data_IF_732933806624
#
_entry.id   IF_732933806624
#
_cell.length_a   1.000
_cell.length_b   1.000
_cell.length_c   1.000
_cell.angle_alpha   90.00
_cell.angle_beta   90.00
_cell.angle_gamma   90.00
#
_symmetry.space_group_name_H-M   'P 1'
#
loop_
_entity.id
_entity.type
_entity.pdbx_description
1 polymer ?
#
# COMPACT_ATOMS: atom_id res chain seq x y z
N UNK A 1 -18.60 1.50 10.81
CA UNK A 1 -19.09 1.28 9.63
C UNK A 1 -18.01 1.05 8.98
N UNK A 2 -17.69 -0.23 8.06
CA UNK A 2 -17.19 -0.21 7.36
C UNK A 2 -16.98 0.53 6.34
N UNK A 3 -15.51 1.48 6.12
CA UNK A 3 -15.40 2.45 4.94
C UNK A 3 -15.75 1.67 3.25
N UNK A 4 -15.19 0.53 3.31
CA UNK A 4 -15.44 0.00 1.93
C UNK A 4 -15.99 -1.24 2.13
N UNK A 5 -17.37 -1.40 1.60
CA UNK A 5 -18.30 -2.69 1.68
C UNK A 5 -17.47 -4.09 1.12
N UNK A 6 -17.79 -5.04 1.90
CA UNK A 6 -17.64 -6.39 1.87
C UNK A 6 -17.94 -6.79 0.43
N UNK A 7 -17.22 -7.16 -0.71
CA UNK A 7 -17.85 -8.27 -1.57
C UNK A 7 -18.67 -9.20 -1.04
N UNK A 8 -20.10 -9.52 -1.92
CA UNK A 8 -20.81 -10.62 -1.09
C UNK A 8 -19.86 -12.40 -1.37
N UNK A 9 -20.32 -12.76 -0.38
CA UNK A 9 -19.76 -14.04 -0.48
C UNK A 9 -20.18 -15.09 -1.97
N UNK A 10 -21.47 -14.96 -2.53
CA UNK A 10 -22.22 -15.26 -3.54
C UNK A 10 -21.25 -15.06 -4.99
N UNK A 11 -20.18 -13.58 -4.63
CA UNK A 11 -19.29 -13.73 -5.53
C UNK A 11 -18.24 -13.74 -5.24
N UNK A 12 -17.83 -14.48 -4.93
CA UNK A 12 -16.77 -14.83 -4.48
C UNK A 12 -16.48 -16.35 -4.79
N UNK A 13 -17.20 -16.96 -5.43
CA UNK A 13 -16.78 -18.48 -6.16
C UNK A 13 -15.12 -18.73 -6.74
N UNK A 14 -14.85 -17.99 -6.85
CA UNK A 14 -13.37 -18.10 -7.31
C UNK A 14 -12.42 -18.35 -6.17
N UNK A 15 -12.47 -17.48 -5.33
CA UNK A 15 -12.00 -17.39 -3.88
C UNK A 15 -12.66 -18.31 -2.76
N UNK A 16 -13.30 -19.35 -3.08
CA UNK A 16 -14.05 -20.40 -2.35
C UNK A 16 -12.96 -21.39 -1.48
N UNK A 17 -11.75 -21.77 -2.23
CA UNK A 17 -10.54 -22.64 -1.47
C UNK A 17 -9.85 -21.88 -0.54
N UNK A 18 -9.97 -20.42 -0.78
CA UNK A 18 -9.18 -19.86 0.33
C UNK A 18 -9.62 -19.54 1.07
N UNK A 19 -11.08 -18.91 1.50
CA UNK A 19 -11.82 -18.49 2.16
C UNK A 19 -12.11 -20.11 3.03
N UNK A 20 -12.73 -20.57 2.59
CA UNK A 20 -13.08 -22.08 3.12
C UNK A 20 -11.76 -22.69 4.32
N UNK A 21 -10.55 -22.30 3.54
CA UNK A 21 -9.12 -22.48 4.16
C UNK A 21 -8.99 -21.56 5.73
N UNK A 22 -9.97 -20.19 4.98
CA UNK A 22 -9.68 -19.46 6.70
C UNK A 22 -10.75 -20.18 7.43
N UNK A 23 -11.93 -20.39 6.87
CA UNK A 23 -13.29 -20.68 7.57
C UNK A 23 -12.74 -21.88 8.52
N UNK A 24 -12.20 -22.71 8.06
CA UNK A 24 -11.97 -24.28 8.76
C UNK A 24 -10.66 -24.00 9.85
N UNK A 25 -10.18 -22.82 9.47
CA UNK A 25 -8.85 -22.17 10.71
C UNK A 25 -9.04 -21.59 11.53
N UNK A 26 -10.06 -20.92 11.21
CA UNK A 26 -10.64 -19.56 12.02
C UNK A 26 -12.37 -19.72 13.12
N UNK A 27 -12.98 -20.84 11.84
CA UNK A 27 -14.22 -20.51 11.94
C UNK A 27 -15.42 -19.60 11.67
N UNK A 28 -14.41 -18.78 10.94
CA UNK A 28 -15.12 -17.96 10.08
C UNK A 28 -14.60 -17.13 9.16
N UNK A 29 -15.18 -16.86 8.26
CA UNK A 29 -14.62 -15.56 6.86
C UNK A 29 -14.15 -14.23 7.55
N UNK A 30 -13.13 -13.97 7.61
CA UNK A 30 -12.47 -12.67 8.24
C UNK A 30 -13.19 -11.18 7.27
N UNK A 31 -13.57 -10.67 7.41
CA UNK A 31 -14.14 -9.62 6.90
C UNK A 31 -13.04 -8.69 6.03
N UNK A 32 -11.95 -8.92 6.40
CA UNK A 32 -10.59 -8.31 5.81
C UNK A 32 -10.40 -8.62 4.47
N UNK A 33 -10.42 -10.38 4.41
CA UNK A 33 -10.27 -10.79 3.62
C UNK A 33 -11.49 -10.42 1.91
N UNK A 34 -12.85 -10.48 2.67
CA UNK A 34 -13.75 -10.52 1.40
C UNK A 34 -13.44 -8.35 1.10
N UNK A 35 -12.89 -8.36 1.97
CA UNK A 35 -12.37 -6.54 1.36
C UNK A 35 -11.76 -6.28 0.51
N UNK A 36 -10.53 -7.10 0.95
CA UNK A 36 -9.72 -7.37 -0.05
C UNK A 36 -9.83 -7.92 -1.44
N UNK A 37 -11.25 -8.37 -1.36
CA UNK A 37 -11.89 -9.21 -2.88
C UNK A 37 -12.22 -8.02 -3.55
N UNK A 38 -12.38 -7.08 -3.79
CA UNK A 38 -12.26 -6.19 -4.57
C UNK A 38 -11.10 -6.42 -5.80
N UNK A 39 -9.99 -6.61 -5.06
CA UNK A 39 -8.95 -7.17 -6.34
C UNK A 39 -8.84 -8.71 -5.76
N UNK A 40 -9.31 -9.74 -6.02
CA UNK A 40 -9.46 -10.90 -5.96
C UNK A 40 -7.94 -11.59 -5.75
N UNK A 41 -7.11 -11.30 -6.53
CA UNK A 41 -5.87 -11.52 -6.28
C UNK A 41 -5.09 -11.45 -5.39
N UNK A 42 -5.40 -9.81 -4.91
CA UNK A 42 -5.04 -9.51 -3.34
C UNK A 42 -4.75 -10.47 -2.33
N UNK A 43 -6.54 -10.95 -2.32
CA UNK A 43 -7.03 -12.20 -1.02
C UNK A 43 -5.99 -12.93 -1.16
N UNK A 44 -5.81 -14.11 -2.27
CA UNK A 44 -4.92 -14.70 -2.41
C UNK A 44 -3.44 -14.55 -2.50
N UNK A 45 -2.81 -13.50 -2.65
CA UNK A 45 -1.50 -13.31 -2.17
C UNK A 45 -1.35 -12.70 -0.57
N UNK A 46 -2.10 -12.33 0.04
CA UNK A 46 -2.07 -11.83 1.60
C UNK A 46 -2.09 -13.34 1.78
N UNK A 47 -3.05 -14.24 1.66
CA UNK A 47 -3.24 -15.51 2.33
C UNK A 47 -1.64 -16.45 2.09
N UNK A 48 -1.39 -15.93 0.99
CA UNK A 48 -0.23 -16.81 0.99
C UNK A 48 1.13 -16.02 1.81
N UNK A 49 1.47 -14.86 1.93
CA UNK A 49 2.31 -13.76 2.99
C UNK A 49 2.18 -14.78 3.97
N UNK A 50 0.63 -14.42 4.61
CA UNK A 50 0.18 -15.27 6.25
C UNK A 50 0.70 -16.13 6.09
N UNK A 51 0.33 -17.50 5.49
CA UNK A 51 1.25 -18.52 5.78
C UNK A 51 2.31 -18.69 5.75
N UNK A 52 3.16 -17.73 5.06
CA UNK A 52 4.38 -17.99 4.93
C UNK A 52 5.15 -17.44 6.54
N UNK A 53 4.37 -16.63 6.75
CA UNK A 53 4.68 -15.25 8.16
C UNK A 53 4.35 -16.75 9.35
N UNK A 54 3.30 -17.14 8.81
CA UNK A 54 2.82 -18.23 10.20
C UNK A 54 3.64 -19.83 9.94
N UNK A 55 4.85 -19.80 9.42
CA UNK A 55 5.47 -20.70 8.91
C UNK A 55 5.19 -22.36 8.29
N UNK A 56 4.23 -21.98 7.61
CA UNK A 56 3.99 -22.76 6.57
C UNK A 56 4.31 -22.75 5.34
N UNK A 57 4.46 -24.04 4.52
CA UNK A 57 4.88 -24.50 3.77
C UNK A 57 3.93 -23.69 2.32
N UNK A 58 5.43 -23.11 1.63
CA UNK A 58 4.80 -22.10 0.39
C UNK A 58 3.97 -23.12 -1.24
N UNK A 59 5.24 -24.45 -1.53
CA UNK A 59 4.60 -25.07 -2.27
C UNK A 59 3.23 -25.66 -1.81
N UNK A 60 2.84 -26.29 -1.14
CA UNK A 60 1.25 -26.78 -1.11
C UNK A 60 0.42 -25.72 -1.31
N UNK A 61 0.61 -24.55 -0.65
CA UNK A 61 -0.02 -23.56 -1.27
C UNK A 61 -0.37 -22.96 -2.91
N UNK A 62 0.98 -22.69 -3.37
CA UNK A 62 1.06 -22.70 -4.53
C UNK A 62 0.07 -23.74 -5.57
N UNK A 63 0.64 -25.22 -5.23
CA UNK A 63 0.41 -26.67 -5.98
C UNK A 63 -1.82 -26.29 -5.85
N UNK A 64 -2.06 -26.02 -4.66
CA UNK A 64 -3.78 -25.61 -4.54
C UNK A 64 -4.18 -24.76 -5.12
N UNK A 65 -3.01 -23.33 -5.58
CA UNK A 65 -3.58 -21.92 -6.00
C UNK A 65 -3.56 -22.13 -7.55
N UNK A 66 -2.07 -22.97 -8.59
CA UNK A 66 -2.31 -22.89 -9.33
C UNK A 66 -3.82 -23.07 -10.53
N UNK A 67 -4.42 -23.73 -9.96
CA UNK A 67 -5.90 -24.05 -10.67
C UNK A 67 -6.61 -23.13 -10.09
N UNK A 68 -6.59 -22.25 -9.54
CA UNK A 68 -7.05 -21.35 -8.57
C UNK A 68 -7.53 -19.72 -8.59
N UNK A 69 -6.52 -19.74 -9.69
CA UNK A 69 -5.81 -18.16 -9.64
C UNK A 69 -7.24 -17.21 -9.92
N UNK A 70 -8.10 -16.50 -9.58
CA UNK A 70 -8.82 -15.76 -10.03
C UNK A 70 -8.30 -14.64 -11.00
N UNK A 71 -9.51 -14.61 -12.08
CA UNK A 71 -9.41 -13.53 -12.75
C UNK A 71 -10.06 -12.08 -12.12
N UNK A 72 -9.31 -11.25 -12.13
CA UNK A 72 -9.53 -9.88 -12.00
C UNK A 72 -10.00 -9.31 -13.49
N UNK A 73 -11.55 -9.28 -13.21
CA UNK A 73 -12.27 -8.63 -14.22
C UNK A 73 -12.12 -6.94 -14.30
N UNK A 74 -11.53 -6.54 -13.24
CA UNK A 74 -11.72 -5.31 -13.22
C UNK A 74 -10.03 -4.54 -13.23
N UNK A 75 -9.23 -5.41 -14.01
CA UNK A 75 -7.62 -5.37 -13.63
C UNK A 75 -7.13 -4.08 -14.54
N UNK A 76 -8.12 -3.43 -15.09
CA UNK A 76 -7.55 -2.39 -15.87
C UNK A 76 -8.11 -1.06 -15.18
N UNK A 77 -9.27 -1.26 -13.88
CA UNK A 77 -9.36 -0.13 -13.06
C UNK A 77 -8.18 -0.22 -11.60
N UNK A 78 -7.46 0.41 -12.47
CA UNK A 78 -5.80 0.52 -11.17
C UNK A 78 -5.18 1.70 -11.14
N UNK A 79 -4.88 2.05 -10.16
CA UNK A 79 -4.12 3.56 -9.78
C UNK A 79 -3.17 3.65 -10.58
N UNK A 80 -3.02 5.13 -11.61
CA UNK A 80 -1.41 5.25 -12.07
C UNK A 80 0.26 4.29 -11.18
N UNK A 81 0.93 4.61 -12.03
CA UNK A 81 2.30 4.13 -11.15
C UNK A 81 2.61 5.25 -10.42
N UNK A 82 2.76 6.18 -11.20
CA UNK A 82 3.23 7.34 -10.33
C UNK A 82 2.44 7.50 -9.10
N UNK A 83 0.95 7.10 -9.15
CA UNK A 83 0.45 7.81 -7.68
C UNK A 83 0.75 6.88 -7.06
N UNK A 84 0.86 5.16 -7.23
CA UNK A 84 1.50 4.27 -6.18
C UNK A 84 2.71 4.81 -5.50
N UNK A 85 3.41 5.09 -6.24
CA UNK A 85 4.86 6.38 -5.89
C UNK A 85 4.67 7.07 -4.25
N UNK A 86 3.61 7.89 -4.84
CA UNK A 86 3.34 9.19 -4.25
C UNK A 86 2.36 8.58 -2.94
N UNK A 87 1.50 7.87 -2.61
CA UNK A 87 0.90 7.46 -2.01
C UNK A 87 2.22 6.31 -0.57
N UNK A 88 3.21 5.71 -1.36
CA UNK A 88 4.04 4.89 -1.07
C UNK A 88 5.21 5.92 -0.30
N UNK A 89 5.38 6.96 -0.97
CA UNK A 89 6.36 7.89 -0.62
C UNK A 89 5.80 8.73 0.75
N UNK A 90 4.25 9.39 1.06
CA UNK A 90 3.64 9.90 2.18
C UNK A 90 3.43 8.92 3.10
N UNK A 91 3.22 7.66 3.22
CA UNK A 91 3.33 6.39 4.22
C UNK A 91 4.28 6.24 4.63
N UNK A 92 5.48 6.40 3.73
CA UNK A 92 6.84 6.27 4.53
C UNK A 92 7.53 7.25 5.26
N UNK A 93 6.85 8.62 4.42
CA UNK A 93 7.09 9.89 5.66
C UNK A 93 6.90 10.00 7.08
N UNK A 94 5.26 9.75 6.69
CA UNK A 94 4.56 9.80 8.20
C UNK A 94 5.40 8.24 9.12
N UNK A 95 5.65 7.29 8.59
CA UNK A 95 6.28 6.35 9.59
C UNK A 95 7.53 6.85 9.65
N UNK A 96 7.81 7.40 9.14
CA UNK A 96 9.66 8.02 9.63
C UNK A 96 11.20 7.17 8.72
N UNK A 97 10.14 6.07 7.79
CA UNK A 97 11.24 5.21 7.69
C UNK A 97 11.76 6.07 5.94
N UNK A 98 13.57 6.02 6.78
CA UNK A 98 14.39 6.84 5.53
C UNK A 98 14.72 6.10 4.40
N UNK A 99 14.69 5.04 4.76
CA UNK A 99 15.25 3.71 3.35
C UNK A 99 14.08 3.45 2.45
N UNK A 100 12.59 3.30 2.74
CA UNK A 100 11.73 3.52 2.01
C UNK A 100 11.33 5.24 1.21
N UNK A 101 11.70 6.06 2.07
CA UNK A 101 11.28 7.18 1.61
C UNK A 101 12.09 7.44 0.33
N UNK A 102 13.55 6.99 0.30
CA UNK A 102 14.42 7.35 -0.63
C UNK A 102 13.84 6.12 -1.47
N UNK A 103 13.56 4.95 -1.80
CA UNK A 103 13.34 4.89 -3.11
C UNK A 103 12.23 4.79 -3.59
N UNK A 104 10.95 5.74 -2.85
CA UNK A 104 10.00 5.30 -3.47
C UNK A 104 9.57 6.86 -3.84
N UNK A 105 10.34 7.98 -3.69
CA UNK A 105 10.67 9.20 -4.14
C UNK A 105 11.84 8.94 -5.30
N UNK A 106 13.01 8.04 -5.34
CA UNK A 106 13.13 7.82 -6.79
C UNK A 106 12.99 7.04 -7.69
N UNK A 107 11.44 6.47 -7.36
CA UNK A 107 10.71 5.25 -8.48
C UNK A 107 10.06 6.49 -9.16
N UNK A 108 9.38 6.72 -7.97
CA UNK A 108 8.41 7.92 -8.39
C UNK A 108 8.94 8.83 -9.63
N UNK A 109 10.22 9.99 -9.20
CA UNK A 109 10.69 10.43 -10.18
C UNK A 109 10.82 9.72 -11.36
N UNK A 110 11.40 8.05 -11.91
CA UNK A 110 11.65 7.93 -12.46
C UNK A 110 10.41 7.62 -13.51
N UNK A 111 9.13 7.16 -12.80
CA UNK A 111 7.90 7.32 -13.71
C UNK A 111 7.43 8.41 -13.77
N UNK A 112 7.79 9.94 -13.64
CA UNK A 112 7.44 11.25 -13.81
C UNK A 112 6.88 12.06 -13.28
N UNK A 113 6.86 11.81 -11.83
CA UNK A 113 6.86 12.63 -10.55
C UNK A 113 7.37 13.77 -10.99
N UNK A 114 7.01 14.73 -10.45
CA UNK A 114 7.62 16.06 -10.47
C UNK A 114 7.86 15.83 -8.82
N UNK A 115 9.53 16.19 -9.06
CA UNK A 115 10.19 15.82 -7.75
C UNK A 115 10.06 17.41 -6.56
N UNK A 116 9.46 18.36 -6.91
CA UNK A 116 9.20 19.51 -6.10
C UNK A 116 7.74 18.73 -5.42
N UNK A 117 7.17 17.59 -5.95
CA UNK A 117 6.13 16.77 -4.89
C UNK A 117 6.20 15.85 -3.79
N UNK A 118 7.90 15.84 -3.47
CA UNK A 118 8.41 15.01 -2.48
C UNK A 118 8.54 16.34 -1.54
N UNK A 119 9.65 17.18 -2.19
CA UNK A 119 9.90 17.96 -1.36
C UNK A 119 8.61 19.35 -0.66
N UNK A 120 7.66 18.89 -1.16
CA UNK A 120 6.24 19.93 -0.66
C UNK A 120 5.41 19.28 0.06
N UNK A 121 5.17 17.30 0.00
CA UNK A 121 4.17 16.48 0.29
C UNK A 121 3.42 17.44 1.69
N UNK A 122 4.41 17.61 2.51
CA UNK A 122 3.31 18.30 4.05
C UNK A 122 2.94 19.68 3.75
N UNK A 123 3.06 20.17 3.08
CA UNK A 123 2.59 21.42 2.02
C UNK A 123 1.25 21.37 1.36
N UNK A 124 0.87 19.97 0.70
CA UNK A 124 -0.41 19.01 -0.36
C UNK A 124 -1.58 19.81 -0.32
N UNK A 125 -1.81 20.07 0.74
CA UNK A 125 -3.04 20.76 0.86
C UNK A 125 -2.95 22.30 -0.21
N UNK A 126 -2.40 23.41 0.45
CA UNK A 126 -1.75 24.60 0.05
C UNK A 126 -1.38 24.14 -1.54
N UNK A 127 -0.60 23.56 -1.91
CA UNK A 127 0.08 23.43 -3.11
C UNK A 127 -0.46 23.29 -4.33
N UNK A 128 -0.45 24.02 -5.36
CA UNK A 128 -1.02 23.57 -6.65
C UNK A 128 0.06 22.64 -7.66
N UNK A 129 0.91 22.16 -6.86
CA UNK A 129 1.45 20.77 -7.91
C UNK A 129 0.68 19.60 -7.56
N UNK A 130 -0.04 19.56 -6.52
CA UNK A 130 -1.32 18.26 -6.03
C UNK A 130 -2.71 18.97 -6.82
N UNK A 131 -3.03 17.68 -7.68
CA UNK A 131 -4.60 17.49 -8.18
C UNK A 131 -5.28 16.84 -7.06
N UNK A 132 -6.53 17.87 -6.99
CA UNK A 132 -7.61 17.20 -6.31
C UNK A 132 -7.57 15.70 -5.84
N UNK A 133 -7.34 14.47 -6.30
CA UNK A 133 -7.17 13.09 -6.31
C UNK A 133 -5.63 12.91 -5.39
N UNK A 134 -4.81 13.80 -5.85
CA UNK A 134 -3.61 13.16 -5.24
C UNK A 134 -4.13 14.24 -3.42
N UNK A 135 -4.08 14.71 -3.55
CA UNK A 135 -4.42 15.58 -2.09
C UNK A 135 -5.45 14.75 -1.26
N UNK A 136 -6.37 14.09 -1.71
CA UNK A 136 -6.94 12.74 -0.84
C UNK A 136 -6.56 11.60 -0.75
N UNK A 137 -5.78 11.15 -1.64
CA UNK A 137 -4.66 9.83 -1.30
C UNK A 137 -3.58 10.51 -0.20
N UNK A 138 -3.07 11.39 -0.30
CA UNK A 138 -1.77 12.09 0.35
C UNK A 138 -2.02 11.88 1.86
N UNK A 139 -3.14 13.10 1.91
CA UNK A 139 -3.66 13.01 3.12
C UNK A 139 -4.03 11.48 4.04
N UNK A 140 -4.87 10.64 3.35
CA UNK A 140 -5.06 9.34 4.21
C UNK A 140 -3.79 8.90 3.77
N UNK A 141 -3.01 8.75 3.44
CA UNK A 141 -0.97 7.88 3.52
C UNK A 141 -0.53 8.54 4.76
N UNK A 142 -0.62 9.96 4.65
CA UNK A 142 -0.26 10.49 5.92
C UNK A 142 -0.78 10.19 7.29
N UNK A 143 -2.10 9.87 7.39
CA UNK A 143 -2.40 9.88 8.63
C UNK A 143 -2.73 8.37 9.08
N UNK A 144 -2.80 6.84 8.05
CA UNK A 144 -2.82 5.75 8.01
C UNK A 144 -0.79 5.74 8.31
N UNK A 145 -0.27 6.15 7.94
CA UNK A 145 1.54 6.06 8.76
C UNK A 145 1.43 6.15 9.89
N UNK A 146 0.56 7.14 9.99
CA UNK A 146 0.97 7.17 12.04
C UNK A 146 0.69 5.93 12.85
N UNK A 147 1.28 6.23 14.50
CA UNK A 147 0.98 4.85 15.29
C UNK A 147 0.47 6.06 16.54
N UNK A 148 -0.45 5.71 17.24
CA UNK A 148 -2.01 5.41 16.63
C UNK A 148 -2.07 5.71 15.36
N UNK A 149 -2.90 4.75 14.41
CA UNK A 149 -3.28 5.06 13.25
C UNK A 149 -4.85 6.54 13.17
N UNK A 150 -4.28 7.15 12.38
CA UNK A 150 -5.44 8.87 12.66
C UNK A 150 -6.37 8.59 11.11
N UNK A 151 -6.14 6.99 10.28
CA UNK A 151 -7.52 7.41 9.07
C UNK A 151 -8.67 7.77 9.87
N UNK A 152 -9.85 8.23 9.34
CA UNK A 152 -11.20 8.45 9.71
C UNK A 152 -11.79 8.25 9.18
N UNK A 153 -13.14 8.40 8.74
CA UNK A 153 -14.29 8.50 7.59
C UNK A 153 -14.20 9.44 6.25
N UNK A 154 -13.67 10.63 7.05
CA UNK A 154 -13.83 11.59 6.47
C UNK A 154 -12.77 12.07 4.81
N UNK A 155 -11.42 11.07 5.28
CA UNK A 155 -10.60 10.84 4.21
C UNK A 155 -11.03 9.56 3.45
N UNK A 156 -11.66 9.01 3.87
CA UNK A 156 -12.50 7.63 2.95
C UNK A 156 -13.87 8.67 1.83
N UNK A 157 -14.47 9.76 2.86
CA UNK A 157 -15.48 10.35 1.67
C UNK A 157 -14.89 11.28 0.65
N UNK A 158 -13.78 11.81 1.01
CA UNK A 158 -13.09 12.64 0.27
C UNK A 158 -12.23 11.44 -1.09
N UNK A 159 -11.88 10.29 -0.79
CA UNK A 159 -11.61 9.20 -1.72
C UNK A 159 -12.84 8.91 -3.02
N UNK A 160 -13.65 9.34 -2.18
CA UNK A 160 -14.97 8.34 -2.94
C UNK A 160 -15.53 9.38 -4.48
N UNK A 161 -15.19 10.27 -4.10
CA UNK A 161 -15.22 11.48 -5.36
C UNK A 161 -14.25 11.02 -6.52
N UNK A 162 -13.27 10.45 -5.92
CA UNK A 162 -12.31 10.05 -7.33
C UNK A 162 -11.88 9.08 -7.55
N UNK A 163 -11.89 7.64 -6.52
CA UNK A 163 -11.58 6.62 -6.69
C UNK A 163 -13.15 5.84 -6.59
N UNK A 164 -12.93 4.73 -7.34
CA UNK A 164 -13.72 3.43 -7.40
C UNK A 164 -13.14 2.63 -5.99
N UNK A 165 -14.30 1.92 -5.44
CA UNK A 165 -14.01 1.19 -4.40
C UNK A 165 -12.92 0.24 -4.46
N UNK A 166 -12.35 -0.57 -5.90
CA UNK A 166 -11.19 -1.13 -6.18
C UNK A 166 -10.02 -0.29 -6.04
N UNK A 167 -10.06 1.06 -6.27
CA UNK A 167 -8.88 1.88 -6.66
C UNK A 167 -8.99 2.22 -4.92
N UNK A 168 -9.87 2.46 -4.18
CA UNK A 168 -10.21 2.45 -2.34
C UNK A 168 -8.73 1.32 -2.05
N UNK A 169 -9.20 0.48 -2.26
CA UNK A 169 -8.74 -1.04 -1.62
C UNK A 169 -7.10 -0.76 -2.29
N UNK A 170 -7.15 -0.86 -3.56
CA UNK A 170 -5.52 0.01 -4.23
C UNK A 170 -4.93 0.77 -2.90
N UNK A 171 -5.24 1.69 -3.01
CA UNK A 171 -4.86 2.70 -1.68
C UNK A 171 -4.46 2.17 -0.55
N UNK A 172 -5.26 1.48 0.02
CA UNK A 172 -4.91 0.99 1.35
C UNK A 172 -4.16 -0.07 1.34
N UNK A 173 -4.07 -1.08 0.13
CA UNK A 173 -3.14 -2.23 0.08
C UNK A 173 -1.52 -1.85 -0.14
N UNK A 174 -1.58 -0.58 -0.89
CA UNK A 174 -0.15 0.04 -1.09
C UNK A 174 0.26 0.52 0.13
N UNK A 175 -0.71 1.64 1.23
CA UNK A 175 -0.64 2.07 2.60
C UNK A 175 0.25 0.82 3.46
N UNK A 176 -0.44 -0.41 3.38
CA UNK A 176 -0.40 -1.69 4.25
C UNK A 176 0.93 -2.46 4.09
N UNK A 177 1.53 -2.26 2.40
CA UNK A 177 2.16 -3.02 2.00
C UNK A 177 3.70 -2.06 2.35
N UNK A 178 3.07 -0.66 2.77
CA UNK A 178 4.37 -0.27 2.65
C UNK A 178 4.54 0.17 4.54
N UNK A 179 3.13 -0.30 5.05
CA UNK A 179 3.37 -0.55 6.53
C UNK A 179 4.33 -1.44 7.24
N UNK A 180 4.03 -2.62 6.38
CA UNK A 180 5.18 -4.07 6.42
C UNK A 180 6.46 -3.46 6.20
N UNK A 181 7.11 -2.39 4.78
CA UNK A 181 7.80 -2.58 4.66
C UNK A 181 8.66 -1.50 4.84
N UNK A 182 8.44 -0.49 5.53
CA UNK A 182 8.97 0.56 6.90
C UNK A 182 9.01 -0.15 8.10
N UNK A 183 8.04 -0.86 8.70
CA UNK A 183 8.42 -1.56 9.63
C UNK A 183 9.93 -2.53 9.56
N UNK A 184 10.38 -3.61 8.27
CA UNK A 184 10.94 -4.30 8.13
C UNK A 184 12.68 -3.70 7.99
N UNK A 185 12.42 -2.44 7.38
CA UNK A 185 13.15 -1.70 6.51
C UNK A 185 14.25 -1.21 7.91
N UNK A 186 13.10 -0.18 8.75
CA UNK A 186 14.04 -0.05 9.96
C UNK A 186 14.14 -0.92 10.90
N UNK A 187 13.38 -1.72 10.94
CA UNK A 187 13.58 -2.50 11.97
C UNK A 187 15.30 -3.37 11.54
N UNK A 188 15.64 -4.08 10.62
CA UNK A 188 16.63 -4.66 9.69
C UNK A 188 18.05 -3.40 9.83
N UNK A 189 17.67 -2.46 9.92
CA UNK A 189 18.44 -1.24 9.20
C UNK A 189 19.17 -1.60 8.16
N UNK A 190 18.16 -1.76 7.07
CA UNK A 190 18.61 -2.16 5.98
C UNK A 190 19.21 -1.19 4.84
N UNK A 191 20.54 -1.83 4.41
CA UNK A 191 21.48 -0.69 3.48
C UNK A 191 20.84 0.09 2.67
N UNK A 192 20.94 0.97 2.27
CA UNK A 192 20.75 1.72 1.34
C UNK A 192 21.60 1.40 0.26
N UNK A 193 20.87 1.50 -1.41
CA UNK A 193 21.64 1.45 -2.43
C UNK A 193 21.84 2.91 -2.78
N UNK A 194 23.06 2.99 -3.56
CA UNK A 194 23.32 4.29 -3.96
C UNK A 194 22.64 5.12 -4.96
N UNK A 195 21.87 5.49 -5.81
CA UNK A 195 21.22 5.68 -6.73
C UNK A 195 19.85 6.35 -5.95
N UNK A 196 19.44 6.00 -4.91
CA UNK A 196 18.14 6.18 -4.17
C UNK A 196 18.77 7.19 -2.95
N UNK A 197 20.20 6.95 -2.79
CA UNK A 197 20.85 7.63 -1.65
C UNK A 197 21.15 9.19 -2.00
N UNK A 198 21.41 9.21 -3.18
CA UNK A 198 21.62 10.17 -4.23
C UNK A 198 20.58 11.47 -4.53
N UNK A 199 19.64 10.04 -4.88
CA UNK A 199 18.35 11.28 -5.63
C UNK A 199 17.92 11.98 -4.09
N UNK A 200 17.67 11.22 -3.11
CA UNK A 200 17.04 11.49 -1.95
C UNK A 200 17.80 12.54 -1.03
N UNK A 201 19.20 12.57 -1.48
CA UNK A 201 19.73 13.79 -0.87
C UNK A 201 19.96 15.20 -1.49
N UNK A 202 19.95 14.94 -2.98
CA UNK A 202 19.30 16.27 -3.54
C UNK A 202 17.95 16.67 -3.79
N UNK A 203 16.81 16.07 -3.14
CA UNK A 203 15.77 16.34 -3.33
C UNK A 203 15.21 16.53 -1.72
N UNK A 204 15.48 15.72 -1.02
CA UNK A 204 14.62 15.59 0.29
C UNK A 204 15.34 16.05 1.75
N UNK A 205 16.86 16.73 1.25
CA UNK A 205 17.70 17.33 2.64
C UNK A 205 17.09 18.10 2.75
N UNK A 206 16.83 19.28 2.08
CA UNK A 206 15.81 20.81 2.51
C UNK A 206 14.52 19.98 3.30
N UNK A 207 14.24 19.17 3.36
CA UNK A 207 13.25 18.53 4.83
C UNK A 207 13.75 17.86 5.55
N UNK A 208 15.23 18.16 5.62
CA UNK A 208 15.80 16.96 6.63
C UNK A 208 15.69 15.61 6.56
N UNK A 209 15.64 15.14 5.40
CA UNK A 209 16.16 13.45 5.21
C UNK A 209 17.49 13.17 5.15
N UNK A 210 17.66 12.41 5.99
CA UNK A 210 19.48 11.74 6.20
C UNK A 210 19.01 10.19 5.94
N UNK A 211 20.62 9.91 5.22
CA UNK A 211 20.55 8.52 5.43
C UNK A 211 20.30 7.14 6.95
N UNK A 212 20.74 8.21 8.09
CA UNK A 212 20.89 7.77 9.22
C UNK A 212 21.37 5.97 9.65
N UNK A 213 20.65 5.17 9.91
CA UNK A 213 21.00 3.82 10.45
C UNK A 213 21.09 2.82 8.79
N UNK A 214 20.57 3.51 7.75
CA UNK A 214 20.59 2.90 6.70
C UNK A 214 22.06 3.38 6.02
N UNK A 215 23.10 3.67 6.44
CA UNK A 215 23.62 4.12 5.61
C UNK A 215 24.62 2.81 5.65
N UNK A 216 25.61 2.36 4.61
CA UNK A 216 26.52 1.47 4.44
C UNK A 216 28.11 1.75 5.00
#
# INVERSE_FOLDING_TARGET
>A
MAHVKPVARAELTALDPVLAGAEASMGFVPNSMVTMAHMPQLTMAFSMLAGVVFGGDLQPMIDNFQKIVPSDAKAEDKLAPELVQLIAYAVSLSAGCRYCQAHTSHSGHKLGLDEEKFAQILSYEDSALFSAAEKTVVGLALAAGQVPNEAVAEHFEALEVHFSQRQIVQIVAVISLFGFLNRWNDTMATELEQAPVDFAQRVLSGGGWQVDKHAG
#
